data_IF_613965985007
#
_entry.id   IF_613965985007
#
_cell.length_a   1.000
_cell.length_b   1.000
_cell.length_c   1.000
_cell.angle_alpha   90.00
_cell.angle_beta   90.00
_cell.angle_gamma   90.00
#
_symmetry.space_group_name_H-M   'P 1'
#
loop_
_entity.id
_entity.type
_entity.pdbx_description
1 polymer ?
#
# COMPACT_ATOMS: atom_id res chain seq x y z
N UNK A 1 -26.17 32.05 -61.05
CA UNK A 1 -27.09 31.10 -61.23
C UNK A 1 -25.56 30.00 -60.31
N UNK A 2 -26.31 29.54 -59.13
CA UNK A 2 -25.77 28.34 -58.75
C UNK A 2 -24.09 27.84 -58.99
N UNK A 3 -23.72 28.04 -57.96
CA UNK A 3 -22.36 27.09 -57.40
C UNK A 3 -22.38 27.17 -55.84
N UNK A 4 -22.68 26.01 -55.14
CA UNK A 4 -22.28 25.70 -54.12
C UNK A 4 -21.46 26.31 -52.52
N UNK A 5 -22.37 26.80 -51.68
CA UNK A 5 -22.52 25.65 -50.81
C UNK A 5 -21.34 24.98 -49.77
N UNK A 6 -20.46 26.20 -49.05
CA UNK A 6 -19.94 25.76 -48.18
C UNK A 6 -20.46 26.47 -46.91
N UNK A 7 -20.88 25.65 -45.87
CA UNK A 7 -20.51 24.55 -44.98
C UNK A 7 -19.36 25.50 -43.95
N UNK A 8 -20.08 25.79 -43.13
CA UNK A 8 -19.27 26.33 -41.40
C UNK A 8 -19.84 27.09 -40.76
N UNK A 9 -21.02 26.12 -40.11
CA UNK A 9 -21.37 26.61 -38.47
C UNK A 9 -21.42 25.81 -37.63
N UNK A 10 -21.00 25.50 -36.53
CA UNK A 10 -21.53 25.36 -35.43
C UNK A 10 -21.48 23.56 -35.24
N UNK A 11 -20.12 23.00 -35.26
CA UNK A 11 -19.90 21.86 -33.72
C UNK A 11 -19.44 22.32 -32.77
N UNK A 12 -19.62 23.15 -31.93
CA UNK A 12 -19.62 23.72 -30.69
C UNK A 12 -20.29 23.21 -29.60
N UNK A 13 -20.82 22.05 -29.81
CA UNK A 13 -21.03 21.05 -28.24
C UNK A 13 -20.41 19.64 -27.90
N UNK A 14 -18.69 19.75 -27.36
CA UNK A 14 -18.36 19.18 -26.47
C UNK A 14 -17.31 19.57 -26.08
N UNK A 15 -18.02 20.34 -24.51
CA UNK A 15 -17.01 20.46 -23.62
C UNK A 15 -17.45 19.23 -22.63
N UNK A 16 -16.40 18.58 -22.74
CA UNK A 16 -16.27 16.67 -21.55
C UNK A 16 -16.67 17.58 -20.41
N UNK A 17 -17.87 16.99 -19.73
CA UNK A 17 -17.86 17.82 -18.50
C UNK A 17 -16.96 16.84 -17.71
N UNK A 18 -15.52 16.43 -18.10
CA UNK A 18 -14.44 15.45 -17.40
C UNK A 18 -13.33 16.15 -16.80
N UNK A 19 -13.49 17.44 -16.66
CA UNK A 19 -12.34 17.91 -15.42
C UNK A 19 -12.55 18.79 -14.67
N UNK A 20 -13.86 18.30 -14.08
CA UNK A 20 -13.95 18.88 -12.50
C UNK A 20 -13.79 17.84 -11.49
N UNK A 21 -13.35 17.15 -11.15
CA UNK A 21 -13.12 15.93 -9.82
C UNK A 21 -11.46 15.62 -10.01
N UNK A 22 -10.83 16.78 -10.38
CA UNK A 22 -9.13 16.07 -10.14
C UNK A 22 -9.48 17.03 -8.44
N UNK A 23 -9.80 16.46 -7.32
CA UNK A 23 -9.42 16.70 -6.39
C UNK A 23 -8.01 16.65 -5.84
N UNK A 24 -7.70 17.84 -5.70
CA UNK A 24 -5.64 17.46 -4.99
C UNK A 24 -5.62 16.37 -4.34
N UNK A 25 -5.41 15.16 -4.52
CA UNK A 25 -4.45 14.20 -3.56
C UNK A 25 -3.60 14.59 -2.67
N UNK A 26 -3.48 14.10 -1.31
CA UNK A 26 -2.84 14.86 -0.74
C UNK A 26 -1.37 14.59 -0.86
N UNK A 27 -0.79 15.41 -0.68
CA UNK A 27 1.20 15.55 -1.26
C UNK A 27 1.30 14.79 -0.07
N UNK A 28 1.58 13.52 -0.57
CA UNK A 28 1.69 12.22 0.17
C UNK A 28 3.49 11.47 0.06
N UNK A 29 3.93 12.27 0.27
CA UNK A 29 5.61 12.17 -0.66
C UNK A 29 6.13 11.70 0.74
N UNK A 30 6.27 10.08 0.54
CA UNK A 30 6.64 9.07 2.10
C UNK A 30 8.05 9.83 2.11
N UNK A 31 8.65 9.59 3.48
CA UNK A 31 9.56 10.21 3.88
C UNK A 31 10.89 9.20 2.95
N UNK A 32 12.24 9.84 2.68
CA UNK A 32 13.06 9.23 1.90
C UNK A 32 13.24 7.91 2.10
N UNK A 33 13.45 7.57 3.72
CA UNK A 33 14.08 6.33 4.35
C UNK A 33 12.83 5.12 3.81
N UNK A 34 11.88 5.14 3.49
CA UNK A 34 11.01 4.22 3.15
C UNK A 34 11.35 3.49 1.10
N UNK A 35 11.72 3.97 0.73
CA UNK A 35 12.25 3.87 -0.61
C UNK A 35 13.99 2.70 -0.51
N UNK A 36 14.28 2.72 0.67
CA UNK A 36 15.71 1.95 0.86
C UNK A 36 15.14 1.18 2.35
N UNK A 37 13.99 0.95 2.69
CA UNK A 37 14.04 0.24 3.97
C UNK A 37 13.84 -1.14 3.82
N UNK A 38 14.66 -1.97 4.98
CA UNK A 38 14.79 -3.43 5.13
C UNK A 38 13.49 -3.71 5.42
N UNK A 39 12.76 -4.83 5.12
CA UNK A 39 11.58 -4.84 6.31
C UNK A 39 12.08 -6.63 6.52
N UNK A 40 11.37 -6.96 7.74
CA UNK A 40 11.59 -8.00 8.45
C UNK A 40 9.86 -8.82 8.56
N UNK A 41 9.97 -9.77 8.02
CA UNK A 41 8.86 -10.26 8.79
C UNK A 41 8.85 -11.30 9.55
N UNK A 42 8.15 -11.52 11.19
CA UNK A 42 8.09 -12.70 12.02
C UNK A 42 6.91 -13.23 12.51
N UNK A 43 6.87 -14.48 12.08
CA UNK A 43 5.56 -15.14 13.05
C UNK A 43 5.93 -15.24 14.09
N UNK A 44 5.28 -14.54 15.34
CA UNK A 44 5.57 -14.64 16.78
C UNK A 44 5.78 -16.27 16.97
N UNK A 45 4.56 -17.15 16.37
CA UNK A 45 4.29 -18.51 16.88
C UNK A 45 5.09 -19.17 16.36
N UNK A 46 5.93 -19.26 15.15
CA UNK A 46 6.83 -20.36 15.07
C UNK A 46 8.66 -19.72 15.28
N UNK A 47 8.42 -18.01 15.85
CA UNK A 47 9.70 -17.49 16.03
C UNK A 47 10.22 -18.24 16.93
N UNK A 48 9.46 -18.69 18.61
CA UNK A 48 9.75 -19.18 19.41
C UNK A 48 9.11 -20.21 20.13
N UNK A 49 9.27 -21.57 20.46
CA UNK A 49 8.72 -22.00 21.48
C UNK A 49 7.63 -22.25 22.16
N UNK A 50 7.37 -20.89 22.70
CA UNK A 50 6.59 -20.22 24.17
C UNK A 50 5.66 -19.54 22.97
N UNK A 51 6.23 -18.64 22.18
CA UNK A 51 5.00 -17.85 21.19
C UNK A 51 5.06 -16.49 21.60
N UNK A 52 5.89 -15.91 22.56
CA UNK A 52 6.04 -14.79 23.15
C UNK A 52 6.78 -13.84 22.33
N UNK A 53 6.11 -12.31 22.44
CA UNK A 53 6.94 -11.38 22.38
C UNK A 53 8.22 -10.85 22.70
N UNK A 54 8.42 -11.15 23.96
CA UNK A 54 9.72 -10.95 24.50
C UNK A 54 10.98 -11.98 23.48
N UNK A 55 10.57 -13.08 23.28
CA UNK A 55 11.95 -13.88 22.49
C UNK A 55 11.97 -12.30 21.20
N UNK A 56 11.35 -12.49 20.49
CA UNK A 56 11.71 -11.12 19.46
C UNK A 56 12.50 -9.68 20.02
N UNK A 57 11.92 -9.26 20.86
CA UNK A 57 12.71 -8.14 21.60
C UNK A 57 13.93 -8.95 21.47
N UNK A 58 14.56 -9.76 22.24
CA UNK A 58 16.02 -10.03 22.61
C UNK A 58 16.50 -10.15 21.22
N UNK A 59 16.18 -10.30 19.99
CA UNK A 59 16.53 -10.57 19.05
C UNK A 59 16.52 -9.21 18.32
N UNK A 60 15.93 -8.25 18.59
CA UNK A 60 16.18 -6.46 18.30
C UNK A 60 17.41 -6.25 18.08
N UNK A 61 18.31 -6.47 18.49
CA UNK A 61 19.79 -6.11 18.53
C UNK A 61 20.37 -6.50 17.12
N UNK A 62 19.92 -7.98 17.17
CA UNK A 62 20.70 -8.76 16.02
C UNK A 62 19.89 -8.18 14.69
N UNK A 63 18.75 -8.29 14.98
CA UNK A 63 18.19 -8.09 13.49
C UNK A 63 18.41 -6.31 12.82
N UNK A 64 18.74 -5.16 13.75
CA UNK A 64 19.34 -3.99 14.05
C UNK A 64 20.66 -4.44 13.23
N UNK A 65 21.45 -5.14 13.77
CA UNK A 65 22.72 -5.54 13.14
C UNK A 65 22.92 -5.94 11.39
N UNK A 66 21.57 -6.62 11.11
CA UNK A 66 21.20 -7.15 9.66
C UNK A 66 21.18 -5.82 8.94
N UNK A 67 20.90 -4.98 9.22
CA UNK A 67 20.33 -3.72 8.60
C UNK A 67 18.76 -3.98 8.53
N UNK A 68 17.95 -4.31 9.18
CA UNK A 68 16.54 -4.24 9.29
C UNK A 68 15.90 -3.52 10.18
N UNK A 69 15.43 -2.55 9.26
CA UNK A 69 14.41 -0.76 9.50
C UNK A 69 13.27 -1.43 9.86
N UNK A 70 12.38 -1.80 9.57
CA UNK A 70 11.29 -2.44 9.66
C UNK A 70 10.80 -3.85 10.17
N UNK A 71 10.26 -3.88 11.28
CA UNK A 71 9.66 -5.62 11.47
C UNK A 71 8.04 -5.56 11.31
N UNK A 72 7.70 -6.69 10.47
CA UNK A 72 6.95 -6.64 10.38
C UNK A 72 6.20 -8.39 11.17
N UNK A 73 4.75 -7.62 12.27
CA UNK A 73 4.57 -8.64 12.81
C UNK A 73 3.45 -8.98 12.63
N UNK A 74 3.47 -11.02 11.70
CA UNK A 74 1.85 -11.58 11.34
C UNK A 74 1.16 -11.21 13.06
N UNK A 75 -0.21 -11.72 12.41
CA UNK A 75 -1.19 -11.72 13.65
C UNK A 75 -0.88 -12.32 14.86
N UNK A 76 -0.40 -11.02 15.97
CA UNK A 76 -0.78 -11.51 17.69
C UNK A 76 -1.65 -12.02 18.34
N UNK A 77 -2.98 -11.66 17.51
CA UNK A 77 -4.15 -12.06 18.44
C UNK A 77 -4.06 -13.26 18.23
N UNK A 78 -5.07 -14.76 18.81
CA UNK A 78 -5.58 -15.58 19.05
C UNK A 78 -6.10 -16.04 17.91
N UNK A 79 -5.99 -17.14 17.28
CA UNK A 79 -6.76 -18.00 15.71
C UNK A 79 -8.05 -18.49 16.03
N UNK A 80 -8.80 -17.40 15.21
CA UNK A 80 -10.49 -18.02 15.35
C UNK A 80 -10.54 -19.62 15.03
N UNK A 81 -11.26 -20.22 15.45
CA UNK A 81 -11.76 -21.75 15.41
C UNK A 81 -12.71 -21.94 14.45
N UNK A 82 -13.54 -21.26 14.47
CA UNK A 82 -14.52 -22.16 13.29
C UNK A 82 -14.10 -21.54 12.05
N UNK A 83 -14.80 -22.85 10.70
CA UNK A 83 -14.07 -22.87 9.79
C UNK A 83 -12.67 -22.11 9.67
N UNK A 84 -11.86 -22.38 10.29
CA UNK A 84 -10.28 -22.64 9.83
C UNK A 84 -9.52 -23.03 9.15
N UNK A 85 -8.75 -22.64 8.16
CA UNK A 85 -7.96 -23.54 7.00
C UNK A 85 -7.07 -24.48 7.98
N UNK A 86 -6.61 -25.59 7.68
CA UNK A 86 -5.33 -26.00 8.73
C UNK A 86 -5.90 -26.42 10.06
N UNK A 87 -5.07 -27.37 10.52
CA UNK A 87 -4.69 -28.36 11.68
C UNK A 87 -4.82 -27.81 12.83
#
# INVERSE_FOLDING_TARGET
>A
MRRLLGLTLALSLLIPASAALAGSAPNSTPPSWVKSANVYEVNVRQYSSNSKLTSVTKDIPRLKKMGVKVLWLMPIFPIGVERRLGS
#
